data_IF_607444885656
#
_entry.id   IF_607444885656
#
_cell.length_a   1.000
_cell.length_b   1.000
_cell.length_c   1.000
_cell.angle_alpha   90.00
_cell.angle_beta   90.00
_cell.angle_gamma   90.00
#
_symmetry.space_group_name_H-M   'P 1'
#
loop_
_entity.id
_entity.type
_entity.pdbx_description
1 polymer ?
#
# COMPACT_ATOMS: atom_id res chain seq x y z
N UNK A 1 8.73 20.64 31.67
CA UNK A 1 6.62 20.06 30.89
C UNK A 1 7.48 18.89 30.05
N UNK A 2 6.69 17.63 30.56
CA UNK A 2 7.19 16.71 29.26
C UNK A 2 6.99 16.63 27.38
N UNK A 3 7.66 17.23 26.64
CA UNK A 3 7.73 16.82 24.64
C UNK A 3 6.82 15.51 25.13
N UNK A 4 5.66 14.81 25.25
CA UNK A 4 5.59 13.94 24.52
C UNK A 4 4.78 13.77 23.24
N UNK A 5 5.38 14.16 22.26
CA UNK A 5 5.13 13.41 20.52
C UNK A 5 3.89 12.62 20.65
N UNK A 6 2.76 14.06 20.00
CA UNK A 6 1.04 13.09 19.36
C UNK A 6 2.20 13.01 17.93
N UNK A 7 2.44 11.53 17.32
CA UNK A 7 2.77 10.82 16.28
C UNK A 7 1.21 10.73 15.90
N UNK A 8 1.12 11.26 14.70
CA UNK A 8 -0.09 10.95 14.12
C UNK A 8 -0.09 9.21 14.02
N UNK A 9 -1.75 8.81 14.46
CA UNK A 9 -1.76 7.53 14.41
C UNK A 9 -1.67 6.90 13.09
N UNK A 10 -1.80 7.45 12.24
CA UNK A 10 -1.91 7.25 11.08
C UNK A 10 -0.11 7.07 10.38
N UNK A 11 0.71 7.53 10.83
CA UNK A 11 2.31 6.87 10.54
C UNK A 11 2.58 5.23 11.21
N UNK A 12 2.05 5.30 12.15
CA UNK A 12 2.32 3.70 12.55
C UNK A 12 1.76 2.38 11.81
N UNK A 13 -0.20 3.03 11.73
CA UNK A 13 -0.49 2.20 10.36
C UNK A 13 -0.36 1.85 9.79
N UNK A 14 0.54 3.10 8.80
CA UNK A 14 1.48 3.10 7.58
C UNK A 14 1.97 2.23 7.36
N UNK A 15 3.47 2.25 8.63
CA UNK A 15 4.80 1.68 8.30
C UNK A 15 3.91 -0.07 8.57
N UNK A 16 2.77 -0.21 9.44
CA UNK A 16 2.74 -1.50 9.49
C UNK A 16 1.97 -2.20 8.07
N UNK A 17 1.29 -1.47 7.43
CA UNK A 17 1.07 -1.80 5.92
C UNK A 17 2.14 -2.04 5.46
N UNK A 18 2.96 -1.31 4.88
CA UNK A 18 4.20 -1.32 4.38
C UNK A 18 4.53 -2.59 4.75
N UNK A 19 4.73 -2.84 6.27
CA UNK A 19 5.49 -3.75 6.53
C UNK A 19 5.40 -5.18 6.26
N UNK A 20 3.79 -5.57 6.79
CA UNK A 20 2.58 -6.22 5.80
C UNK A 20 3.02 -6.62 4.32
N UNK A 21 3.11 -5.45 3.41
CA UNK A 21 2.86 -5.66 2.32
C UNK A 21 4.64 -6.37 1.75
N UNK A 22 5.90 -5.87 2.18
CA UNK A 22 7.03 -6.52 1.79
C UNK A 22 7.05 -7.93 2.59
N UNK A 23 6.89 -8.30 3.50
CA UNK A 23 6.20 -9.59 4.18
C UNK A 23 5.37 -10.66 3.39
N UNK A 24 4.58 -10.27 2.73
CA UNK A 24 3.16 -10.68 2.03
C UNK A 24 3.91 -10.78 0.56
N UNK A 25 5.12 -10.20 -0.41
CA UNK A 25 5.16 -9.66 -1.70
C UNK A 25 4.90 -10.76 -2.45
N UNK A 26 5.60 -12.21 -2.21
CA UNK A 26 5.46 -13.51 -2.66
C UNK A 26 4.07 -14.34 -3.09
N UNK A 27 3.20 -13.55 -2.07
CA UNK A 27 1.87 -14.43 -1.99
C UNK A 27 1.16 -13.36 -3.10
N UNK A 28 1.38 -12.03 -2.43
CA UNK A 28 0.13 -10.85 -2.96
C UNK A 28 0.47 -11.17 -4.88
N UNK A 29 1.76 -11.52 -5.35
CA UNK A 29 2.22 -11.29 -6.80
C UNK A 29 1.61 -12.22 -7.49
N UNK A 30 1.55 -13.56 -6.53
CA UNK A 30 0.64 -14.62 -7.63
C UNK A 30 -1.24 -14.33 -8.00
N UNK A 31 -1.83 -13.34 -7.80
CA UNK A 31 -2.79 -13.09 -8.32
C UNK A 31 -3.18 -11.34 -8.64
N UNK A 32 -1.55 -10.41 -8.31
CA UNK A 32 -2.07 -9.22 -8.58
C UNK A 32 -0.64 -9.01 -9.36
N UNK A 33 0.29 -9.79 -9.78
CA UNK A 33 1.72 -9.59 -10.69
C UNK A 33 1.09 -8.57 -11.92
N UNK A 34 1.65 -7.41 -11.77
CA UNK A 34 1.80 -6.40 -13.13
C UNK A 34 0.66 -5.40 -12.71
N UNK A 35 0.52 -4.88 -11.12
CA UNK A 35 -0.76 -4.27 -10.82
C UNK A 35 -0.04 -3.58 -9.81
N UNK A 36 -0.76 -2.27 -9.60
CA UNK A 36 -1.32 -1.31 -8.57
C UNK A 36 -1.67 -2.06 -7.77
N UNK A 37 -1.35 -1.85 -5.85
CA UNK A 37 -2.13 -2.21 -4.97
C UNK A 37 -2.69 -1.01 -4.04
N UNK A 38 -3.56 -0.95 -3.47
CA UNK A 38 -3.80 0.14 -2.58
C UNK A 38 -4.16 -0.72 -1.32
N UNK A 39 -2.74 -0.96 0.10
CA UNK A 39 -3.08 -1.44 1.35
C UNK A 39 -3.79 -1.21 2.27
N UNK A 40 -4.57 -1.25 3.37
CA UNK A 40 -5.05 -0.55 4.61
C UNK A 40 -5.58 -1.48 5.12
N UNK A 41 -5.04 -1.43 6.71
CA UNK A 41 -5.37 -2.59 7.66
C UNK A 41 -4.65 -4.11 7.36
N UNK A 42 -3.25 -3.97 6.45
CA UNK A 42 -3.21 -5.22 6.19
C UNK A 42 -3.64 -6.00 5.07
N UNK A 43 -4.49 -5.27 4.34
CA UNK A 43 -5.36 -5.78 3.17
C UNK A 43 -5.13 -5.14 1.70
N UNK A 44 -5.42 -5.81 0.54
CA UNK A 44 -5.55 -4.98 -0.69
C UNK A 44 -6.91 -4.53 -0.12
N UNK A 45 -6.89 -3.41 -0.26
CA UNK A 45 -8.78 -2.41 -0.74
C UNK A 45 -8.70 -2.35 -2.14
N UNK A 46 -7.82 -2.42 -3.10
CA UNK A 46 -8.04 -1.52 -4.24
C UNK A 46 -6.82 -2.38 -5.00
N UNK A 47 -7.09 -2.62 -6.46
CA UNK A 47 -5.85 -3.37 -7.58
C UNK A 47 -6.22 -3.00 -8.86
N UNK A 48 -4.81 -2.35 -9.62
CA UNK A 48 -5.25 -1.81 -10.90
C UNK A 48 -4.24 -1.83 -12.17
N UNK A 49 -3.96 -1.90 -13.14
CA UNK A 49 -3.06 -1.66 -14.05
C UNK A 49 -2.40 -0.51 -14.37
N UNK A 50 -3.09 0.39 -13.69
CA UNK A 50 -2.74 2.29 -13.36
C UNK A 50 -3.22 2.30 -11.84
N UNK A 51 -2.47 3.38 -11.75
CA UNK A 51 -2.14 4.23 -10.79
C UNK A 51 -2.98 5.23 -10.58
N UNK A 52 -3.79 5.73 -11.33
CA UNK A 52 -5.16 6.46 -11.08
C UNK A 52 -6.18 6.12 -11.01
N UNK A 53 -6.42 4.90 -11.66
CA UNK A 53 -7.39 3.85 -11.37
C UNK A 53 -7.82 3.31 -9.98
N UNK A 54 -6.27 2.70 -9.38
CA UNK A 54 -6.18 2.69 -7.98
C UNK A 54 -6.68 4.01 -7.24
N UNK A 55 -6.46 4.46 -7.24
CA UNK A 55 -6.85 6.41 -6.68
C UNK A 55 -8.11 6.30 -6.65
N UNK A 56 -8.46 5.97 -7.72
CA UNK A 56 -10.12 6.23 -8.03
C UNK A 56 -11.04 5.41 -7.38
N UNK A 57 -10.50 4.27 -7.01
CA UNK A 57 -11.01 2.61 -6.54
C UNK A 57 -10.76 3.55 -4.97
N UNK A 58 -9.84 3.76 -4.30
CA UNK A 58 -9.72 4.26 -3.21
C UNK A 58 -10.42 5.65 -2.68
N UNK A 59 -10.90 6.44 -3.49
CA UNK A 59 -11.47 7.34 -3.16
C UNK A 59 -12.94 7.02 -3.28
N UNK A 60 -13.42 6.19 -4.24
CA UNK A 60 -14.73 6.03 -4.28
C UNK A 60 -15.09 5.03 -2.91
N UNK A 61 -14.71 4.39 -2.18
CA UNK A 61 -14.39 3.96 -0.69
C UNK A 61 -14.55 4.76 0.36
N UNK A 62 -14.36 6.09 0.07
CA UNK A 62 -14.36 7.01 1.06
C UNK A 62 -13.16 6.85 2.03
N UNK A 63 -12.14 6.32 1.23
CA UNK A 63 -10.29 6.54 1.97
C UNK A 63 -9.70 7.97 1.10
N UNK A 64 -8.85 7.82 1.99
CA UNK A 64 -7.73 9.35 1.15
C UNK A 64 -6.35 8.87 1.15
N UNK A 65 -6.33 8.57 -0.50
CA UNK A 65 -5.26 7.90 -1.06
C UNK A 65 -4.29 8.45 -0.39
N UNK A 66 -3.50 9.68 -0.09
CA UNK A 66 -2.23 10.16 0.62
C UNK A 66 -2.22 9.57 2.21
N UNK A 67 -2.90 8.63 2.21
CA UNK A 67 -3.03 7.92 3.80
C UNK A 67 -3.05 6.35 3.82
N UNK A 68 -3.05 5.80 2.35
CA UNK A 68 -2.79 4.54 1.99
C UNK A 68 -1.51 4.40 1.11
N UNK A 69 -1.04 2.91 1.55
CA UNK A 69 0.26 2.57 0.80
C UNK A 69 -0.17 2.19 -0.30
N UNK A 70 0.26 2.59 -0.99
CA UNK A 70 0.15 2.43 -2.47
C UNK A 70 1.39 1.34 -3.65
N UNK A 71 1.38 0.78 -3.86
CA UNK A 71 2.78 0.13 -4.14
C UNK A 71 2.72 -0.92 -5.84
N UNK A 72 3.41 -0.73 -6.40
CA UNK A 72 3.35 -2.13 -7.96
C UNK A 72 4.12 -3.21 -7.96
N UNK A 73 3.39 -4.03 -8.08
CA UNK A 73 3.50 -5.24 -7.82
C UNK A 73 4.53 -5.54 -9.01
N UNK A 74 5.57 -5.74 -9.08
CA UNK A 74 5.89 -6.29 -9.99
C UNK A 74 6.34 -7.59 -10.56
N UNK A 75 6.69 -8.27 -11.66
CA UNK A 75 6.32 -9.18 -12.42
C UNK A 75 7.61 -10.17 -11.95
N UNK A 76 7.62 -11.78 -11.22
CA UNK A 76 8.82 -11.82 -11.28
C UNK A 76 9.71 -12.44 -11.89
N UNK A 77 11.52 -12.20 -11.32
CA UNK A 77 12.67 -11.97 -12.34
C UNK A 77 12.53 -10.46 -12.87
N UNK A 78 11.64 -9.62 -12.03
CA UNK A 78 11.92 -7.89 -12.23
C UNK A 78 13.22 -7.44 -11.12
N UNK A 79 14.16 -7.26 -11.60
CA UNK A 79 15.15 -6.13 -10.58
C UNK A 79 14.77 -4.93 -11.06
N UNK A 80 14.42 -4.49 -9.16
CA UNK A 80 14.37 -2.97 -9.13
C UNK A 80 15.40 -2.70 -9.18
N UNK A 81 16.26 -1.34 -9.99
CA UNK A 81 17.28 -0.59 -8.99
C UNK A 81 16.86 0.65 -8.46
N UNK A 82 17.18 0.43 -7.17
CA UNK A 82 16.49 1.76 -6.30
C UNK A 82 17.70 3.30 -6.15
#
# INVERSE_FOLDING_TARGET
MAEQSSQPRGMEEFEGDSKWFYKNIDSLRKENSGKYVAIKDKKIIASGKDIEIVVEMVEKKGENPAYIVMEFLYPEGTVILL
#
